data_IF_821802081594
#
_entry.id   IF_821802081594
#
_cell.length_a   1.000
_cell.length_b   1.000
_cell.length_c   1.000
_cell.angle_alpha   90.00
_cell.angle_beta   90.00
_cell.angle_gamma   90.00
#
_symmetry.space_group_name_H-M   'P 1'
#
loop_
_entity.id
_entity.type
_entity.pdbx_description
1 polymer ?
#
# COMPACT_ATOMS: atom_id res chain seq x y z
N UNK A 1 -6.62 0.96 71.79
CA UNK A 1 -6.31 2.01 71.87
C UNK A 1 -3.98 2.14 72.03
N UNK A 2 -3.94 2.71 70.90
CA UNK A 2 -2.19 2.16 70.19
C UNK A 2 -1.96 3.43 71.27
N UNK A 3 -0.83 3.28 72.29
CA UNK A 3 -0.46 3.76 73.08
C UNK A 3 1.39 3.38 73.36
N UNK A 4 2.21 3.01 72.07
CA UNK A 4 3.45 2.52 72.13
C UNK A 4 3.91 3.54 71.20
N UNK A 5 4.94 3.87 71.52
CA UNK A 5 6.18 4.70 71.01
C UNK A 5 6.20 4.16 69.38
N UNK A 6 6.45 2.70 69.45
CA UNK A 6 6.70 2.03 68.25
C UNK A 6 5.48 2.21 67.02
N UNK A 7 4.35 2.00 67.46
CA UNK A 7 3.02 2.10 66.91
C UNK A 7 3.07 3.82 66.18
N UNK A 8 3.10 4.29 66.92
CA UNK A 8 3.09 5.58 66.43
C UNK A 8 4.70 5.81 65.17
N UNK A 9 5.78 5.33 65.32
CA UNK A 9 7.02 5.40 64.20
C UNK A 9 6.39 4.64 63.15
N UNK A 10 5.56 3.41 63.12
CA UNK A 10 4.73 2.60 62.14
C UNK A 10 3.83 3.58 61.49
N UNK A 11 3.09 4.39 62.23
CA UNK A 11 2.23 5.12 61.49
C UNK A 11 2.99 5.87 60.54
N UNK A 12 3.89 6.84 61.22
CA UNK A 12 4.93 7.65 60.49
C UNK A 12 5.06 7.12 59.35
N UNK A 13 5.85 5.98 59.15
CA UNK A 13 6.36 5.66 58.02
C UNK A 13 5.52 5.31 56.97
N UNK A 14 4.37 4.37 57.52
CA UNK A 14 3.10 4.32 56.07
C UNK A 14 2.89 6.01 55.67
N UNK A 15 2.54 6.63 56.47
CA UNK A 15 2.12 7.77 56.40
C UNK A 15 3.38 8.56 55.14
N UNK A 16 4.74 8.32 55.58
CA UNK A 16 5.54 9.16 54.54
C UNK A 16 5.73 8.38 53.67
N UNK A 17 5.59 6.92 52.69
CA UNK A 17 5.43 6.09 52.10
C UNK A 17 4.21 6.39 51.49
N UNK A 18 3.18 6.59 51.77
CA UNK A 18 1.60 7.22 51.16
C UNK A 18 2.02 8.53 50.29
N UNK A 19 2.45 9.45 50.84
CA UNK A 19 3.26 10.67 50.30
C UNK A 19 4.49 10.48 49.43
N UNK A 20 5.30 9.99 49.44
CA UNK A 20 6.43 9.34 48.79
C UNK A 20 5.99 9.11 47.37
N UNK A 21 4.57 7.62 47.21
CA UNK A 21 3.93 6.98 46.39
C UNK A 21 3.14 8.45 45.68
N UNK A 22 2.43 8.96 46.26
CA UNK A 22 1.70 10.19 46.06
C UNK A 22 2.25 11.06 45.24
N UNK A 23 3.32 11.60 45.45
CA UNK A 23 4.10 12.39 44.98
C UNK A 23 4.64 12.14 43.81
N UNK A 24 5.36 10.91 43.81
CA UNK A 24 6.36 9.81 42.47
C UNK A 24 4.82 9.72 41.63
N UNK A 25 3.92 9.10 41.91
CA UNK A 25 2.67 9.21 40.88
C UNK A 25 2.14 10.51 40.16
N UNK A 26 2.24 11.30 40.76
CA UNK A 26 1.99 13.09 40.44
C UNK A 26 3.06 13.86 39.29
N UNK A 27 4.37 13.04 39.60
CA UNK A 27 5.61 13.44 38.91
C UNK A 27 5.29 12.36 37.64
N UNK A 28 5.51 11.53 37.51
CA UNK A 28 5.33 10.83 36.44
C UNK A 28 4.15 11.13 35.59
N UNK A 29 3.09 11.06 36.22
CA UNK A 29 1.28 11.88 35.81
C UNK A 29 1.99 13.30 34.51
N UNK A 30 2.74 13.64 35.69
CA UNK A 30 2.18 15.35 35.03
C UNK A 30 3.74 15.72 34.08
N UNK A 31 4.96 14.89 34.46
CA UNK A 31 6.06 15.32 33.33
C UNK A 31 6.77 14.13 32.74
N UNK A 32 6.91 12.81 33.21
CA UNK A 32 6.92 11.34 32.29
C UNK A 32 6.63 11.64 31.56
N UNK A 33 4.88 10.85 31.72
CA UNK A 33 4.30 10.25 31.20
C UNK A 33 3.62 11.57 29.18
N UNK A 34 3.34 12.58 29.55
CA UNK A 34 3.45 13.23 28.33
C UNK A 34 5.07 13.79 27.24
N UNK A 35 5.62 13.82 27.79
CA UNK A 35 7.10 13.61 27.46
C UNK A 35 7.36 12.45 26.34
N UNK A 36 7.34 11.01 27.30
CA UNK A 36 7.18 9.60 26.74
C UNK A 36 6.02 9.63 25.85
N UNK A 37 5.18 9.88 25.75
CA UNK A 37 4.05 9.90 24.50
C UNK A 37 4.42 10.82 23.43
N UNK A 38 4.94 12.04 23.73
CA UNK A 38 5.25 13.18 22.82
C UNK A 38 6.50 12.24 21.59
N UNK A 39 7.46 11.86 22.61
CA UNK A 39 8.90 10.94 22.14
C UNK A 39 7.99 9.71 21.30
N UNK A 40 7.21 8.96 21.39
CA UNK A 40 6.72 8.02 20.65
C UNK A 40 6.05 8.50 19.92
N UNK A 41 5.13 9.57 19.86
CA UNK A 41 4.45 9.50 18.89
C UNK A 41 5.24 10.29 17.52
N UNK A 42 6.35 11.21 18.26
CA UNK A 42 7.08 11.62 16.85
C UNK A 42 8.30 10.54 16.47
N UNK A 43 8.80 9.32 16.88
CA UNK A 43 9.25 8.23 16.40
C UNK A 43 8.10 7.65 15.54
N UNK A 44 6.92 7.39 15.60
CA UNK A 44 5.93 6.70 14.96
C UNK A 44 5.59 8.01 13.27
N UNK A 45 5.92 9.10 13.48
CA UNK A 45 5.67 9.81 12.56
C UNK A 45 7.04 9.31 11.57
N UNK A 46 8.20 9.61 12.23
CA UNK A 46 9.56 9.76 11.49
C UNK A 46 9.51 8.04 10.86
N UNK A 47 9.05 7.09 11.00
CA UNK A 47 8.57 5.94 10.67
C UNK A 47 7.71 6.10 9.69
N UNK A 48 6.55 6.70 9.41
CA UNK A 48 5.13 6.49 8.72
C UNK A 48 5.77 7.28 7.75
N UNK A 49 6.54 8.25 7.82
CA UNK A 49 7.16 9.42 6.83
C UNK A 49 8.11 8.60 5.77
N UNK A 50 9.26 7.72 6.60
CA UNK A 50 10.12 6.91 5.68
C UNK A 50 9.65 5.89 4.70
N UNK A 51 8.17 5.30 5.47
CA UNK A 51 7.19 3.87 4.76
C UNK A 51 6.93 4.90 3.22
N UNK A 52 6.09 5.94 4.04
CA UNK A 52 5.41 6.37 2.95
C UNK A 52 6.64 6.78 1.38
N UNK A 53 7.68 7.41 1.70
CA UNK A 53 8.87 7.83 0.79
C UNK A 53 9.34 6.96 -0.03
N UNK A 54 9.18 5.24 1.02
CA UNK A 54 9.55 4.40 -0.03
C UNK A 54 8.59 3.27 -1.00
N UNK A 55 7.51 3.86 -0.61
CA UNK A 55 6.13 3.48 -1.44
C UNK A 55 6.41 4.48 -2.70
N UNK A 56 6.14 5.76 -2.56
CA UNK A 56 6.16 6.74 -3.58
C UNK A 56 7.46 6.85 -4.21
N UNK A 57 9.03 6.06 -3.46
CA UNK A 57 9.90 5.32 -4.64
C UNK A 57 9.50 4.48 -5.45
N UNK A 58 8.83 3.33 -4.87
CA UNK A 58 8.20 2.24 -5.76
C UNK A 58 7.08 2.65 -7.19
N UNK A 59 6.66 3.36 -6.65
CA UNK A 59 5.66 3.68 -7.51
C UNK A 59 6.27 4.18 -8.61
N UNK A 60 7.14 5.52 -8.34
CA UNK A 60 8.05 6.32 -9.64
C UNK A 60 8.92 5.35 -9.91
N UNK A 61 9.73 4.68 -9.75
CA UNK A 61 10.48 2.99 -10.54
C UNK A 61 9.58 2.69 -11.11
N UNK A 62 8.46 2.20 -10.60
CA UNK A 62 7.40 1.57 -11.51
C UNK A 62 6.93 2.42 -12.77
N UNK A 63 6.45 3.49 -12.43
CA UNK A 63 6.46 4.88 -13.29
C UNK A 63 7.18 5.03 -14.65
N UNK A 64 8.60 5.08 -14.04
CA UNK A 64 9.97 4.95 -14.97
C UNK A 64 10.17 4.26 -16.03
N UNK A 65 10.02 3.31 -15.52
CA UNK A 65 10.00 1.80 -16.27
C UNK A 65 9.33 2.12 -17.32
N UNK A 66 7.72 1.63 -16.72
CA UNK A 66 6.52 1.47 -17.64
C UNK A 66 6.86 3.07 -19.21
N UNK A 67 7.53 4.37 -18.37
CA UNK A 67 7.63 5.20 -19.46
C UNK A 67 8.69 4.98 -20.37
N UNK A 68 9.76 3.97 -20.07
CA UNK A 68 10.68 3.12 -21.38
C UNK A 68 10.05 2.29 -21.88
N UNK A 69 8.73 1.08 -21.17
CA UNK A 69 8.38 0.55 -22.09
C UNK A 69 7.38 0.78 -23.18
N UNK A 70 6.97 1.97 -22.95
CA UNK A 70 5.82 2.63 -23.89
C UNK A 70 6.67 3.53 -24.72
N UNK A 71 7.88 3.85 -24.70
CA UNK A 71 8.51 4.53 -25.73
C UNK A 71 9.30 4.11 -26.75
N UNK A 72 9.89 2.76 -25.83
CA UNK A 72 10.61 1.70 -27.07
C UNK A 72 9.41 0.58 -27.98
N UNK A 73 8.24 0.33 -26.83
CA UNK A 73 7.24 -0.32 -27.99
C UNK A 73 7.21 0.26 -28.63
N UNK A 74 6.42 1.70 -28.69
CA UNK A 74 5.84 2.80 -29.78
C UNK A 74 6.75 2.61 -31.40
N UNK A 75 8.17 2.45 -30.70
CA UNK A 75 8.87 1.80 -32.08
C UNK A 75 9.14 0.84 -32.77
N UNK A 76 8.56 -0.40 -31.67
CA UNK A 76 8.86 -1.98 -32.39
C UNK A 76 7.80 -2.44 -33.14
N UNK A 77 7.95 -3.09 -34.20
CA UNK A 77 7.18 -4.30 -34.73
C UNK A 77 7.22 -5.24 -33.85
N UNK A 78 5.93 -5.95 -34.12
CA UNK A 78 4.88 -6.80 -33.37
C UNK A 78 6.00 -7.91 -32.85
N UNK A 79 7.07 -8.36 -34.00
CA UNK A 79 7.89 -9.73 -33.35
C UNK A 79 8.65 -9.12 -32.49
N UNK A 80 9.35 -7.85 -32.54
CA UNK A 80 10.39 -7.50 -31.55
C UNK A 80 9.91 -7.19 -30.30
N UNK A 81 8.64 -7.02 -30.03
CA UNK A 81 7.61 -6.62 -28.72
C UNK A 81 8.28 -7.49 -28.19
N UNK A 82 7.82 -8.91 -28.65
CA UNK A 82 7.64 -10.26 -27.98
C UNK A 82 8.89 -10.38 -27.02
N UNK A 83 10.17 -10.84 -28.19
CA UNK A 83 11.24 -10.73 -27.73
C UNK A 83 11.99 -10.00 -26.75
N UNK A 84 11.48 -8.79 -26.67
CA UNK A 84 12.04 -7.77 -25.89
C UNK A 84 11.18 -7.28 -24.46
N UNK A 85 10.05 -7.17 -24.57
CA UNK A 85 9.34 -6.89 -23.06
C UNK A 85 9.68 -7.79 -21.87
N UNK A 86 9.46 -8.82 -21.90
CA UNK A 86 10.27 -9.71 -20.66
C UNK A 86 10.97 -9.07 -20.09
N UNK A 87 12.44 -8.87 -20.89
CA UNK A 87 13.52 -7.86 -20.25
C UNK A 87 13.45 -6.57 -19.75
N UNK A 88 12.09 -5.97 -20.58
CA UNK A 88 12.11 -4.85 -20.20
C UNK A 88 11.38 -4.54 -18.79
N UNK A 89 10.29 -5.49 -18.59
CA UNK A 89 9.04 -5.76 -17.45
C UNK A 89 10.51 -6.53 -16.33
N UNK A 90 11.35 -7.16 -16.61
CA UNK A 90 12.69 -7.75 -15.86
C UNK A 90 13.65 -6.79 -15.60
N UNK A 91 13.82 -4.79 -15.96
CA UNK A 91 14.59 -4.85 -16.01
C UNK A 91 15.40 -4.46 -14.82
N UNK A 92 14.41 -4.36 -13.62
CA UNK A 92 15.57 -3.95 -12.14
C UNK A 92 15.40 -5.10 -11.45
N UNK A 93 14.88 -6.67 -12.00
CA UNK A 93 14.98 -7.97 -11.12
C UNK A 93 14.39 -7.65 -10.24
N UNK A 94 13.47 -6.64 -10.01
CA UNK A 94 12.31 -6.24 -8.66
C UNK A 94 11.70 -7.65 -8.69
N UNK A 95 11.61 -8.60 -7.30
CA UNK A 95 10.20 -9.28 -7.47
C UNK A 95 8.56 -8.21 -6.67
N UNK A 96 8.88 -7.69 -6.69
CA UNK A 96 7.80 -6.63 -6.38
C UNK A 96 6.90 -6.42 -8.01
N UNK A 97 7.16 -6.34 -8.78
CA UNK A 97 6.76 -6.64 -9.77
C UNK A 97 6.52 -7.68 -10.57
N UNK A 98 5.06 -7.75 -9.95
CA UNK A 98 4.34 -8.88 -10.44
C UNK A 98 5.01 -9.59 -12.03
N UNK A 99 4.41 -8.34 -12.87
CA UNK A 99 4.53 -8.43 -14.37
C UNK A 99 4.53 -7.33 -14.63
N UNK A 100 3.97 -7.64 -16.13
CA UNK A 100 3.82 -6.78 -17.37
C UNK A 100 3.72 -6.89 -18.53
N UNK A 101 2.55 -6.11 -19.58
CA UNK A 101 2.35 -6.46 -20.72
C UNK A 101 1.57 -5.15 -21.60
N UNK A 102 1.58 -5.36 -22.46
CA UNK A 102 1.29 -4.15 -23.48
C UNK A 102 -0.43 -4.90 -24.25
N UNK A 103 -1.17 -4.02 -24.28
CA UNK A 103 -2.74 -4.08 -24.61
C UNK A 103 -3.32 -3.27 -25.94
N UNK A 104 -2.72 -4.11 -27.31
CA UNK A 104 -3.03 -3.17 -27.82
C UNK A 104 -4.57 -2.86 -28.70
N UNK A 105 -5.05 -1.60 -29.24
CA UNK A 105 -6.37 -1.58 -29.40
C UNK A 105 -6.97 -3.13 -30.94
N UNK A 106 -7.83 -3.03 -30.93
CA UNK A 106 -8.55 -4.03 -31.64
C UNK A 106 -8.00 -3.65 -32.90
N UNK A 107 -7.52 -4.79 -33.79
CA UNK A 107 -7.18 -4.51 -34.96
C UNK A 107 -5.40 -3.87 -34.93
N UNK A 108 -5.24 -2.77 -33.95
CA UNK A 108 -3.57 -1.91 -34.61
C UNK A 108 -2.67 -2.81 -34.49
N UNK A 109 -2.15 -4.36 -33.75
CA UNK A 109 -1.26 -4.85 -33.97
C UNK A 109 -1.54 -5.59 -35.04
N UNK A 110 -2.51 -6.44 -35.39
CA UNK A 110 -2.55 -7.09 -36.76
C UNK A 110 -4.41 -6.57 -37.07
N UNK A 111 -4.34 -6.57 -38.26
CA UNK A 111 -5.88 -6.39 -38.65
C UNK A 111 -6.66 -6.81 -38.70
N UNK A 112 -6.42 -8.19 -38.85
CA UNK A 112 -7.90 -9.24 -38.37
C UNK A 112 -7.58 -9.74 -37.26
N UNK A 113 -6.59 -9.75 -35.59
CA UNK A 113 -6.87 -9.75 -34.68
C UNK A 113 -7.33 -8.53 -33.56
N UNK A 114 -8.41 -8.80 -32.95
CA UNK A 114 -9.30 -7.74 -31.95
C UNK A 114 -8.09 -8.22 -30.26
N UNK A 115 -8.07 -9.29 -30.36
CA UNK A 115 -7.07 -9.62 -29.03
C UNK A 115 -5.77 -10.21 -29.16
N UNK A 116 -5.20 -9.10 -29.32
CA UNK A 116 -3.41 -9.09 -29.52
C UNK A 116 -2.33 -8.80 -28.31
N UNK A 117 -3.09 -8.98 -27.52
CA UNK A 117 -1.98 -8.87 -25.90
C UNK A 117 -0.82 -9.28 -25.96
N UNK A 118 0.31 -9.18 -25.14
CA UNK A 118 1.17 -10.11 -24.75
C UNK A 118 1.25 -9.39 -23.43
N UNK A 119 1.51 -10.57 -22.40
CA UNK A 119 1.49 -10.08 -20.94
C UNK A 119 2.30 -11.20 -19.86
N UNK A 120 3.50 -11.14 -19.60
CA UNK A 120 4.18 -12.10 -18.89
C UNK A 120 3.78 -11.40 -17.36
N UNK A 121 3.76 -12.48 -16.66
CA UNK A 121 3.80 -13.04 -15.47
C UNK A 121 4.47 -13.74 -14.17
N UNK A 122 4.67 -13.28 -13.32
CA UNK A 122 5.73 -14.68 -12.77
C UNK A 122 4.84 -15.57 -12.22
N UNK A 123 5.93 -16.90 -12.11
CA UNK A 123 5.42 -17.81 -11.60
C UNK A 123 5.63 -18.14 -9.82
N UNK A 124 5.76 -19.43 -9.20
CA UNK A 124 5.96 -19.00 -8.18
C UNK A 124 7.60 -19.20 -7.22
N UNK A 125 7.94 -19.40 -8.69
CA UNK A 125 9.58 -19.35 -8.74
C UNK A 125 10.15 -18.07 -8.82
N UNK A 126 9.15 -17.22 -9.06
CA UNK A 126 9.64 -15.80 -9.64
C UNK A 126 10.04 -15.13 -11.12
N UNK A 127 9.92 -16.75 -11.74
CA UNK A 127 10.53 -16.57 -13.31
C UNK A 127 8.91 -15.92 -14.48
N UNK A 128 9.49 -14.67 -15.61
CA UNK A 128 8.23 -14.19 -16.14
C UNK A 128 7.87 -15.05 -16.91
N UNK A 129 7.16 -16.01 -16.72
CA UNK A 129 5.79 -16.87 -17.94
C UNK A 129 5.01 -16.05 -18.66
N UNK A 130 4.65 -16.02 -20.27
CA UNK A 130 4.04 -15.47 -20.76
C UNK A 130 2.69 -16.24 -20.50
N UNK A 131 1.52 -15.20 -20.19
CA UNK A 131 -0.05 -15.26 -20.00
C UNK A 131 -0.78 -14.89 -21.24
N UNK A 132 -1.59 -15.87 -21.62
CA UNK A 132 -2.55 -15.44 -23.20
C UNK A 132 -4.04 -15.65 -22.84
N UNK A 133 -4.39 -15.62 -21.22
CA UNK A 133 -5.72 -15.72 -20.74
C UNK A 133 -6.32 -15.02 -21.59
N UNK A 134 -6.06 -13.27 -21.95
CA UNK A 134 -6.65 -12.16 -22.14
C UNK A 134 -6.99 -12.48 -23.69
N UNK A 135 -6.47 -13.31 -24.36
CA UNK A 135 -6.35 -13.40 -26.06
C UNK A 135 -7.36 -14.57 -26.39
N UNK A 136 -8.02 -15.49 -25.13
CA UNK A 136 -8.97 -16.38 -25.51
C UNK A 136 -10.18 -15.60 -26.28
N UNK A 137 -10.86 -16.45 -26.88
CA UNK A 137 -12.26 -15.49 -27.70
C UNK A 137 -13.15 -15.61 -25.81
N UNK A 138 -13.21 -16.50 -25.43
CA UNK A 138 -14.34 -16.50 -23.99
C UNK A 138 -13.82 -15.74 -22.78
N UNK A 139 -12.70 -14.39 -22.97
CA UNK A 139 -11.87 -13.89 -22.15
C UNK A 139 -12.63 -12.83 -22.53
N UNK A 140 -12.79 -11.91 -21.30
CA UNK A 140 -13.39 -10.65 -21.08
C UNK A 140 -12.38 -9.45 -21.82
N UNK A 141 -13.36 -8.48 -22.64
CA UNK A 141 -12.61 -7.38 -23.23
C UNK A 141 -11.36 -6.43 -22.46
N UNK A 142 -10.09 -7.13 -22.52
CA UNK A 142 -9.01 -5.89 -21.79
C UNK A 142 -9.17 -4.35 -22.43
N UNK A 143 -9.55 -4.04 -23.12
CA UNK A 143 -10.18 -2.68 -23.52
C UNK A 143 -11.58 -2.00 -22.71
N UNK A 144 -12.45 -2.79 -22.66
CA UNK A 144 -13.31 -2.42 -21.24
C UNK A 144 -12.89 -2.59 -20.39
N UNK A 145 -12.13 -2.54 -19.72
CA UNK A 145 -11.86 -2.96 -18.59
C UNK A 145 -10.96 -1.59 -17.70
N UNK A 146 -11.55 -1.55 -16.42
CA UNK A 146 -11.56 -0.06 -15.79
C UNK A 146 -10.20 0.78 -16.08
N UNK A 147 -8.79 -0.09 -15.61
CA UNK A 147 -7.35 -0.09 -15.77
C UNK A 147 -7.20 0.58 -16.95
N UNK A 148 -7.89 0.19 -18.02
CA UNK A 148 -7.44 -0.01 -19.74
C UNK A 148 -7.99 1.10 -20.16
N UNK A 149 -9.00 1.77 -19.92
CA UNK A 149 -9.34 3.20 -20.09
C UNK A 149 -8.79 4.25 -19.21
N UNK A 150 -8.51 3.65 -18.05
CA UNK A 150 -7.81 5.17 -17.47
C UNK A 150 -6.70 5.49 -17.69
N UNK A 151 -5.69 4.49 -18.25
CA UNK A 151 -4.65 3.96 -18.82
C UNK A 151 -4.71 4.81 -20.25
N UNK A 152 -5.97 4.92 -21.05
CA UNK A 152 -5.77 5.79 -22.26
C UNK A 152 -6.50 7.04 -21.95
N UNK A 153 -6.63 7.31 -20.93
CA UNK A 153 -7.02 8.60 -20.45
C UNK A 153 -5.74 9.64 -20.10
N UNK A 154 -5.16 8.62 -19.46
CA UNK A 154 -3.82 9.46 -18.63
C UNK A 154 -3.10 10.16 -19.74
N UNK A 155 -2.71 11.32 -18.91
CA UNK A 155 -1.34 12.67 -19.99
C UNK A 155 -0.39 11.78 -20.34
N UNK A 156 0.15 11.56 -21.49
CA UNK A 156 1.16 11.20 -22.09
C UNK A 156 2.61 10.89 -21.06
N UNK A 157 2.74 10.05 -21.26
CA UNK A 157 4.03 9.41 -20.05
C UNK A 157 3.76 9.46 -18.43
N UNK A 158 2.48 9.38 -18.08
CA UNK A 158 1.88 9.31 -17.02
C UNK A 158 1.45 8.13 -16.22
N UNK A 159 1.30 7.89 -15.39
CA UNK A 159 0.52 6.37 -14.80
C UNK A 159 -1.25 6.40 -14.19
N UNK A 160 -2.11 5.66 -14.86
CA UNK A 160 -3.19 5.73 -14.04
C UNK A 160 -2.88 4.36 -13.26
N UNK A 161 -3.11 4.47 -12.19
CA UNK A 161 -2.38 3.79 -10.79
C UNK A 161 -4.07 2.95 -10.77
N UNK A 162 -3.95 1.62 -11.05
CA UNK A 162 -5.54 0.74 -10.93
C UNK A 162 -5.43 0.81 -9.22
N UNK A 163 -6.75 0.86 -9.06
CA UNK A 163 -7.14 0.09 -7.66
C UNK A 163 -6.88 -1.13 -7.52
N UNK A 164 -6.42 -1.35 -6.53
CA UNK A 164 -5.80 -2.82 -5.82
C UNK A 164 -7.19 -4.11 -6.60
N UNK A 165 -6.55 -4.74 -7.30
CA UNK A 165 -7.94 -6.06 -7.95
C UNK A 165 -7.22 -7.63 -7.38
N UNK A 166 -8.08 -8.33 -8.23
CA UNK A 166 -7.27 -9.62 -8.79
C UNK A 166 -8.49 -10.35 -10.06
N UNK A 167 -7.95 -11.01 -10.80
CA UNK A 167 -8.94 -11.40 -12.02
C UNK A 167 -8.85 -13.06 -12.45
N UNK A 168 -9.02 -13.23 -12.96
CA UNK A 168 -9.65 -14.87 -13.69
C UNK A 168 -7.96 -15.03 -13.60
N UNK A 169 -7.62 -14.23 -14.53
CA UNK A 169 -6.04 -14.63 -15.19
C UNK A 169 -4.73 -14.77 -14.23
N UNK A 170 -4.61 -14.09 -13.00
CA UNK A 170 -3.79 -14.71 -11.92
C UNK A 170 -4.39 -14.63 -10.37
N UNK A 171 -4.44 -15.18 -9.86
CA UNK A 171 -4.90 -15.06 -8.71
C UNK A 171 -4.17 -14.32 -7.14
N UNK A 172 -3.59 -13.82 -7.79
CA UNK A 172 -2.13 -12.86 -6.87
C UNK A 172 -3.08 -11.33 -6.72
N UNK A 173 -3.39 -10.80 -6.33
CA UNK A 173 -3.93 -9.36 -6.07
C UNK A 173 -2.46 -8.82 -6.13
N UNK A 174 -3.25 -7.41 -6.44
CA UNK A 174 -2.48 -6.73 -7.14
C UNK A 174 -2.85 -5.44 -7.71
N UNK A 175 -1.65 -3.87 -7.78
CA UNK A 175 -2.21 -2.85 -8.47
C UNK A 175 -1.32 -2.61 -9.53
N UNK A 176 -1.59 -1.50 -11.09
CA UNK A 176 -1.12 -2.04 -12.06
C UNK A 176 -1.02 -0.50 -12.65
N UNK A 177 0.49 0.04 -13.04
CA UNK A 177 0.53 1.44 -13.70
C UNK A 177 0.36 1.15 -14.96
N UNK A 178 -0.88 2.04 -15.59
CA UNK A 178 -1.56 1.67 -17.11
C UNK A 178 -1.07 3.08 -17.32
N UNK A 179 0.03 2.94 -18.83
CA UNK A 179 0.16 4.16 -19.59
C UNK A 179 -0.17 4.06 -20.79
N UNK A 180 -0.97 4.77 -21.44
CA UNK A 180 -0.68 4.64 -23.27
C UNK A 180 0.80 4.74 -23.96
N UNK A 181 0.28 4.10 -25.11
CA UNK A 181 1.66 3.92 -26.37
C UNK A 181 0.96 4.72 -27.25
N UNK A 182 1.67 5.51 -27.55
CA UNK A 182 1.98 6.14 -28.83
C UNK A 182 2.41 5.76 -29.85
N UNK A 183 1.82 6.33 -31.11
CA UNK A 183 2.33 5.73 -32.47
C UNK A 183 2.24 6.57 -33.62
N UNK A 184 2.87 7.02 -34.27
CA UNK A 184 2.65 8.45 -35.35
C UNK A 184 1.53 9.55 -34.65
N UNK A 185 1.50 9.91 -33.28
CA UNK A 185 0.80 10.60 -32.46
C UNK A 185 -0.81 10.34 -32.28
N UNK A 186 -0.83 9.01 -32.56
CA UNK A 186 -2.15 8.36 -31.92
C UNK A 186 -1.71 7.53 -30.79
N UNK A 187 -2.67 7.41 -29.83
CA UNK A 187 -2.85 5.57 -28.97
C UNK A 187 -2.93 4.53 -29.60
N UNK A 188 -2.25 4.09 -29.70
CA UNK A 188 -1.65 2.22 -30.19
C UNK A 188 -2.27 1.42 -29.33
N UNK A 189 -2.36 1.66 -27.79
CA UNK A 189 -2.95 0.54 -26.80
C UNK A 189 -2.58 1.38 -25.34
N UNK A 190 -2.46 0.30 -24.59
CA UNK A 190 -1.49 0.80 -23.33
C UNK A 190 -0.71 -0.62 -23.25
N UNK A 191 -0.18 -0.29 -22.11
CA UNK A 191 1.12 -0.81 -21.24
C UNK A 191 0.58 -0.83 -20.12
N UNK A 192 0.86 -1.88 -19.47
CA UNK A 192 1.08 -2.02 -17.64
C UNK A 192 2.28 -3.08 -17.23
N UNK A 193 2.88 -1.92 -15.82
CA UNK A 193 3.44 -3.10 -14.80
C UNK A 193 2.44 -3.16 -13.52
N UNK A 194 2.50 -3.93 -13.28
CA UNK A 194 1.72 -4.99 -12.08
C UNK A 194 2.63 -5.29 -11.35
N UNK A 195 2.49 -4.79 -9.47
CA UNK A 195 2.81 -4.62 -8.65
C UNK A 195 2.18 -5.40 -7.85
N UNK A 196 2.73 -6.43 -6.59
CA UNK A 196 2.10 -7.82 -5.94
C UNK A 196 1.58 -6.23 -4.51
N UNK A 197 0.32 -6.67 -4.09
CA UNK A 197 0.25 -7.07 -2.88
C UNK A 197 1.22 -6.93 -1.69
N UNK A 198 1.75 -7.87 -1.79
CA UNK A 198 3.06 -8.39 -1.16
C UNK A 198 3.69 -7.31 -0.50
N UNK A 199 4.07 -6.57 -1.56
CA UNK A 199 5.36 -5.25 -1.31
C UNK A 199 4.44 -4.44 -0.30
N UNK A 200 3.17 -4.07 -0.55
CA UNK A 200 2.24 -3.05 0.74
C UNK A 200 2.52 -3.70 2.06
N UNK A 201 1.76 -5.00 1.89
CA UNK A 201 2.04 -5.91 3.61
C UNK A 201 3.03 -5.98 4.46
N UNK A 202 4.23 -6.43 3.25
CA UNK A 202 6.25 -6.56 4.04
C UNK A 202 6.11 -5.32 4.79
N UNK A 203 5.87 -3.66 3.82
CA UNK A 203 6.16 -2.64 4.27
C UNK A 203 5.33 -2.48 6.15
N UNK A 204 3.91 -2.57 5.57
CA UNK A 204 2.99 -2.51 6.82
C UNK A 204 3.48 -3.59 7.75
N UNK A 205 3.78 -4.30 7.57
CA UNK A 205 4.43 -5.41 8.57
C UNK A 205 5.84 -4.75 9.36
N UNK A 206 6.62 -4.29 8.52
CA UNK A 206 7.97 -3.49 8.97
C UNK A 206 7.78 -2.41 9.79
N UNK A 207 6.55 -1.64 9.65
CA UNK A 207 6.42 -1.00 10.09
C UNK A 207 5.44 -0.98 11.49
N UNK A 208 4.62 -2.03 11.55
CA UNK A 208 3.87 -2.78 12.73
C UNK A 208 5.05 -3.30 13.94
N UNK A 209 6.10 -3.78 13.29
CA UNK A 209 7.50 -3.99 14.02
C UNK A 209 8.09 -2.45 14.85
N UNK A 210 8.12 -2.06 13.92
CA UNK A 210 8.95 -1.03 14.32
C UNK A 210 8.54 0.25 15.42
N UNK A 211 7.22 0.62 15.19
CA UNK A 211 6.28 1.21 15.96
C UNK A 211 5.25 0.53 17.49
N UNK A 212 5.55 -0.86 17.51
CA UNK A 212 4.61 -1.80 18.23
C UNK A 212 2.99 -1.32 18.08
N UNK A 213 2.74 -1.01 16.77
CA UNK A 213 1.37 -0.33 16.51
C UNK A 213 0.57 -1.67 15.61
N UNK A 214 -0.63 -1.09 15.09
CA UNK A 214 -0.79 -1.94 14.20
C UNK A 214 -1.38 -1.17 12.58
N UNK A 215 -0.24 -1.38 11.56
CA UNK A 215 -0.58 -0.79 10.68
C UNK A 215 -1.11 -1.64 9.15
N UNK A 216 -2.13 -0.44 8.92
CA UNK A 216 -3.27 -0.67 7.68
C UNK A 216 -2.36 0.73 6.60
N UNK A 217 -2.29 -0.15 4.91
CA UNK A 217 -2.24 0.42 4.19
C UNK A 217 -3.37 0.52 3.59
N UNK A 218 -4.03 1.35 2.79
CA UNK A 218 -5.61 1.20 2.38
C UNK A 218 -5.59 2.33 1.04
N UNK A 219 -6.36 1.82 0.34
CA UNK A 219 -6.91 3.02 -1.21
C UNK A 219 -8.05 4.15 -0.13
N UNK A 220 -8.30 5.33 -0.72
CA UNK A 220 -9.05 6.22 -0.24
C UNK A 220 -10.68 6.06 0.36
N UNK A 221 -11.31 4.87 -0.34
CA UNK A 221 -12.82 3.95 -0.05
C UNK A 221 -12.67 2.92 0.87
N UNK A 222 -11.39 2.63 1.49
CA UNK A 222 -10.73 2.05 2.69
C UNK A 222 -10.58 0.73 2.09
N UNK A 223 -10.42 0.04 1.03
CA UNK A 223 -9.66 -1.38 0.78
C UNK A 223 -8.33 -1.05 1.09
N UNK A 224 -8.41 -2.50 1.90
CA UNK A 224 -6.94 -2.83 2.31
C UNK A 224 -6.40 -2.95 1.05
N UNK A 225 -4.46 -2.85 1.27
CA UNK A 225 -3.55 -3.01 0.47
C UNK A 225 -2.76 -3.59 1.37
N UNK A 226 -2.37 -3.31 2.12
CA UNK A 226 -0.99 -3.86 3.20
C UNK A 226 -1.69 -3.92 4.29
N UNK A 227 -1.22 -4.69 5.04
CA UNK A 227 -1.75 -5.16 6.81
C UNK A 227 -0.43 -5.54 7.24
N UNK A 228 -0.08 -5.19 8.31
CA UNK A 228 1.15 -5.60 9.25
C UNK A 228 0.34 -6.53 10.01
N UNK A 229 -0.51 -7.42 10.40
CA UNK A 229 -0.72 -7.72 11.69
C UNK A 229 -1.17 -9.30 10.97
N UNK A 230 -0.61 -10.31 10.40
CA UNK A 230 -0.26 -11.50 9.85
C UNK A 230 -1.69 -12.63 10.54
N UNK A 231 -1.71 -12.11 12.07
CA UNK A 231 -2.46 -12.67 12.78
C UNK A 231 -4.26 -13.11 12.37
N UNK A 232 -3.86 -11.71 11.76
CA UNK A 232 -5.75 -11.43 11.09
C UNK A 232 -6.38 -12.14 9.68
N UNK A 233 -4.98 -13.10 9.13
CA UNK A 233 -5.20 -13.71 8.10
C UNK A 233 -4.70 -12.47 6.81
N UNK A 234 -5.04 -13.09 5.86
CA UNK A 234 -5.00 -11.97 4.10
C UNK A 234 -6.22 -11.46 4.21
N UNK A 235 -6.15 -10.21 4.59
CA UNK A 235 -6.63 -8.45 4.78
C UNK A 235 -6.84 -8.15 2.93
N UNK A 236 -6.14 -8.74 2.11
CA UNK A 236 -6.07 -8.98 0.64
C UNK A 236 -7.13 -8.06 0.08
N UNK A 237 -7.80 -6.56 -0.57
CA UNK A 237 -8.61 -6.60 -0.86
C UNK A 237 -10.14 -6.90 -0.05
N UNK A 238 -10.10 -6.98 1.15
CA UNK A 238 -11.16 -6.60 1.92
C UNK A 238 -10.98 -5.37 2.33
N UNK A 239 -12.56 -4.92 2.99
CA UNK A 239 -12.63 -3.19 3.05
C UNK A 239 -12.68 -3.23 4.71
N UNK A 240 -12.34 -1.79 5.23
CA UNK A 240 -12.26 -2.11 6.39
C UNK A 240 -13.49 -2.17 7.34
N UNK A 241 -14.51 -1.84 6.52
CA UNK A 241 -15.79 -2.38 7.40
C UNK A 241 -16.00 -4.02 7.57
N UNK A 242 -15.47 -4.81 7.09
CA UNK A 242 -15.30 -6.28 6.63
C UNK A 242 -14.80 -6.61 7.32
N UNK A 243 -13.30 -6.04 8.26
CA UNK A 243 -12.45 -6.02 8.96
C UNK A 243 -12.88 -6.30 10.62
N UNK A 244 -14.01 -5.27 10.47
CA UNK A 244 -14.56 -4.92 12.14
C UNK A 244 -13.56 -4.16 12.63
N UNK A 245 -12.76 -3.39 11.72
CA UNK A 245 -11.35 -2.96 12.86
C UNK A 245 -12.11 -1.96 13.88
N UNK A 246 -11.87 -1.69 15.09
CA UNK A 246 -12.67 -0.67 16.14
C UNK A 246 -13.09 0.35 15.85
N UNK A 247 -11.94 1.13 14.91
CA UNK A 247 -11.33 2.65 14.80
C UNK A 247 -11.82 2.94 13.16
N UNK A 248 -12.53 1.81 12.42
CA UNK A 248 -13.42 2.24 11.07
C UNK A 248 -13.94 3.42 10.64
N UNK A 249 -14.76 4.21 11.71
CA UNK A 249 -15.67 5.40 11.28
C UNK A 249 -14.43 6.35 11.54
N UNK A 250 -13.22 6.35 12.74
CA UNK A 250 -12.67 7.20 12.85
C UNK A 250 -11.14 7.66 11.56
N UNK A 251 -11.06 6.30 11.35
CA UNK A 251 -9.97 5.95 10.27
C UNK A 251 -10.83 6.85 8.75
N UNK A 252 -12.15 5.86 8.62
CA UNK A 252 -12.60 6.93 7.03
C UNK A 252 -13.32 8.13 7.63
N UNK A 253 -13.20 8.61 8.64
CA UNK A 253 -13.46 10.32 8.81
C UNK A 253 -11.99 11.36 8.66
N UNK A 254 -10.94 10.54 8.87
CA UNK A 254 -9.33 10.76 8.26
C UNK A 254 -8.98 10.94 7.51
N UNK A 255 -9.35 9.95 6.41
CA UNK A 255 -9.03 9.72 5.31
C UNK A 255 -9.63 10.57 4.55
N UNK A 256 -11.13 11.22 4.29
CA UNK A 256 -11.77 12.07 3.58
C UNK A 256 -11.09 13.37 3.88
N UNK A 257 -9.80 13.73 4.91
CA UNK A 257 -9.22 14.66 4.77
C UNK A 257 -7.77 14.82 4.77
N UNK A 258 -7.47 13.23 4.44
CA UNK A 258 -5.94 13.11 4.51
C UNK A 258 -5.18 13.74 3.49
N UNK A 259 -4.04 15.20 3.85
CA UNK A 259 -3.38 15.53 2.71
C UNK A 259 -1.82 14.74 3.12
N UNK A 260 -1.49 15.02 2.30
CA UNK A 260 0.62 14.80 2.60
C UNK A 260 0.73 15.07 3.78
N UNK A 261 -0.10 15.60 4.53
CA UNK A 261 0.38 15.81 5.97
C UNK A 261 -0.30 14.88 7.22
N UNK A 262 0.06 14.56 8.13
CA UNK A 262 -0.28 13.59 9.28
C UNK A 262 -1.59 14.17 9.96
N UNK A 263 -2.63 13.36 9.49
CA UNK A 263 -4.30 13.71 10.20
C UNK A 263 -3.71 12.98 11.25
N UNK A 264 -3.98 13.04 12.74
CA UNK A 264 -4.25 12.32 13.68
C UNK A 264 -5.82 12.51 14.36
N UNK A 265 -6.02 11.61 15.24
CA UNK A 265 -7.36 11.32 15.93
C UNK A 265 -7.00 10.34 16.98
N UNK A 266 -8.09 9.95 17.55
CA UNK A 266 -8.15 9.25 18.61
C UNK A 266 -9.67 8.32 18.69
N UNK A 267 -9.12 7.24 19.03
CA UNK A 267 -10.81 6.41 19.55
C UNK A 267 -10.80 5.44 20.85
N UNK A 268 -11.92 4.97 21.37
CA UNK A 268 -11.78 4.12 22.29
C UNK A 268 -11.22 2.89 22.23
N UNK A 269 -10.57 2.13 22.27
CA UNK A 269 -9.66 0.85 21.78
C UNK A 269 -10.45 -0.16 22.94
N UNK A 270 -9.47 -1.29 23.10
CA UNK A 270 -9.97 -2.41 23.83
C UNK A 270 -9.10 -2.14 25.21
N UNK A 271 -8.04 -1.58 25.27
CA UNK A 271 -6.99 -0.99 26.25
C UNK A 271 -7.13 0.39 26.80
N UNK A 272 -8.16 1.12 26.46
CA UNK A 272 -8.65 2.21 26.52
C UNK A 272 -8.20 3.08 25.74
N UNK A 273 -8.13 4.65 25.34
CA UNK A 273 -7.59 5.93 24.20
C UNK A 273 -6.55 5.21 23.63
N UNK A 274 -6.69 5.04 21.89
CA UNK A 274 -5.55 5.24 21.60
C UNK A 274 -5.60 6.14 20.34
N UNK A 275 -4.53 6.56 19.79
CA UNK A 275 -4.25 7.29 19.11
C UNK A 275 -3.81 6.63 17.50
N UNK A 276 -4.92 7.48 16.63
CA UNK A 276 -3.91 6.75 15.43
C UNK A 276 -4.20 8.27 14.59
N UNK A 277 -3.07 7.80 13.44
CA UNK A 277 -2.10 8.45 12.83
C UNK A 277 -2.60 8.31 10.81
N UNK A 278 -3.23 9.35 10.44
CA UNK A 278 -2.89 8.99 8.97
C UNK A 278 -2.37 9.77 7.95
N UNK A 279 -1.98 9.22 6.91
CA UNK A 279 -0.75 10.27 6.18
C UNK A 279 -1.25 9.32 4.54
N UNK A 280 -1.50 10.90 3.92
CA UNK A 280 -2.15 10.05 2.13
C UNK A 280 -0.77 10.37 2.06
N UNK A 281 -0.66 9.46 0.76
CA UNK A 281 0.80 8.87 0.22
C UNK A 281 0.17 8.95 -1.53
N UNK A 282 0.69 10.26 -1.97
CA UNK A 282 1.01 10.55 -3.25
C UNK A 282 1.16 10.03 -4.36
N UNK A 283 0.49 9.14 -4.88
CA UNK A 283 1.08 8.43 -6.43
C UNK A 283 0.70 9.05 -7.33
#
# INVERSE_FOLDING_TARGET
MWKTTHSRFILMLIGFFVVLLGVTFLVIRQFVAPQLIATESELIRYTVDAQSDAITEQMNRVKAQQRTITEVIGGLQSDQIDALLPNLVNQYNDLNVFGGGIWPLPGNRAPDRDRFSTFFARDNAGNLQVNTVWNQPESEKYWEQPWYKDGMSAPKGECAWAKAYQDAASPQPRTNCAMAIWRDGKVWGVATIDVTLGFFNNLAKQMSEATHGRVLIVEQDGKVVGNGNPEQGKADLQYLRDLKVPAEATIMGLLKNASSEHVSGTYDGENGEQTLLVQAISG
#
